data_IF_856735585871
#
_entry.id   IF_856735585871
#
_cell.length_a   1.000
_cell.length_b   1.000
_cell.length_c   1.000
_cell.angle_alpha   90.00
_cell.angle_beta   90.00
_cell.angle_gamma   90.00
#
_symmetry.space_group_name_H-M   'P 1'
#
loop_
_entity.id
_entity.type
_entity.pdbx_description
1 polymer ?
#
# COMPACT_ATOMS: atom_id res chain seq x y z
N UNK A 1 -15.79 -1.79 9.68
CA UNK A 1 -15.21 -1.52 8.13
C UNK A 1 -15.80 -2.29 7.11
N UNK A 2 -15.86 -1.06 6.35
CA UNK A 2 -17.00 -1.49 4.84
C UNK A 2 -15.76 -1.77 3.79
N UNK A 3 -16.49 -2.60 2.63
CA UNK A 3 -15.50 -2.31 1.34
C UNK A 3 -14.67 -1.34 0.63
N UNK A 4 -15.52 -0.52 0.58
CA UNK A 4 -15.68 1.07 0.50
C UNK A 4 -14.13 1.74 1.58
N UNK A 5 -14.89 1.15 2.60
CA UNK A 5 -13.24 1.90 3.70
C UNK A 5 -12.02 1.18 3.40
N UNK A 6 -11.76 0.03 3.70
CA UNK A 6 -10.50 -0.91 3.03
C UNK A 6 -10.15 -0.71 2.16
N UNK A 7 -11.01 -0.54 0.85
CA UNK A 7 -10.27 0.16 -0.55
C UNK A 7 -9.87 1.27 -0.33
N UNK A 8 -10.57 2.98 0.47
CA UNK A 8 -9.72 3.28 0.62
C UNK A 8 -7.91 3.35 1.16
N UNK A 9 -8.32 2.79 2.39
CA UNK A 9 -7.65 2.49 3.18
C UNK A 9 -5.97 1.94 2.48
N UNK A 10 -6.46 0.97 1.63
CA UNK A 10 -5.71 0.22 0.53
C UNK A 10 -4.89 1.19 -0.45
N UNK A 11 -5.78 2.00 -0.93
CA UNK A 11 -5.77 3.20 -2.13
C UNK A 11 -4.08 4.16 -1.29
N UNK A 12 -5.05 4.24 -0.10
CA UNK A 12 -3.91 5.21 0.21
C UNK A 12 -2.44 4.70 0.73
N UNK A 13 -2.23 3.52 1.00
CA UNK A 13 -1.73 2.63 1.62
C UNK A 13 -0.58 2.88 0.66
N UNK A 14 -0.89 2.08 -0.89
CA UNK A 14 -0.45 2.11 -2.01
C UNK A 14 0.26 3.05 -2.95
N UNK A 15 -0.31 4.21 -2.38
CA UNK A 15 0.10 5.58 -3.22
C UNK A 15 1.49 5.46 -2.65
N UNK A 16 2.48 5.92 -3.68
CA UNK A 16 3.82 6.16 -3.81
C UNK A 16 4.02 7.59 -2.96
N UNK A 17 3.16 8.68 -3.51
CA UNK A 17 3.15 9.99 -2.64
C UNK A 17 2.87 9.97 -1.37
N UNK A 18 2.02 9.32 -0.84
CA UNK A 18 1.98 9.08 0.71
C UNK A 18 2.59 8.43 1.39
N UNK A 19 3.07 6.91 1.07
CA UNK A 19 4.18 6.00 1.16
C UNK A 19 5.47 6.43 1.71
N UNK A 20 5.82 7.16 1.01
CA UNK A 20 7.36 7.50 0.77
C UNK A 20 7.45 9.39 1.59
N UNK A 21 6.45 9.76 2.33
CA UNK A 21 6.19 11.03 3.20
C UNK A 21 6.48 10.20 4.61
N UNK A 22 7.00 11.41 5.57
CA UNK A 22 6.70 10.83 6.91
C UNK A 22 5.62 10.15 7.57
N UNK A 23 5.43 9.23 7.96
CA UNK A 23 4.55 9.14 9.06
C UNK A 23 3.27 8.34 8.68
N UNK A 24 3.53 7.87 6.90
CA UNK A 24 1.96 7.53 6.51
C UNK A 24 1.97 5.97 6.79
N UNK A 25 3.10 5.17 7.11
CA UNK A 25 2.92 3.94 7.12
C UNK A 25 3.37 3.25 8.75
N UNK A 26 2.61 3.45 9.94
CA UNK A 26 2.35 3.37 10.77
C UNK A 26 0.87 3.75 11.38
N UNK A 27 -0.13 3.83 10.76
CA UNK A 27 -1.38 3.77 10.62
C UNK A 27 -2.42 2.80 10.62
N UNK A 28 -2.70 1.95 11.83
CA UNK A 28 -3.12 0.96 12.27
C UNK A 28 -4.46 0.85 11.24
N UNK A 29 -4.97 1.89 11.25
CA UNK A 29 -6.68 1.25 10.48
C UNK A 29 -6.14 1.36 9.16
N UNK A 30 -5.24 2.07 8.32
CA UNK A 30 -4.48 2.19 7.06
C UNK A 30 -4.25 0.51 6.86
N UNK A 31 -3.36 0.04 7.84
CA UNK A 31 -2.67 -0.89 7.08
C UNK A 31 -4.12 -2.68 7.25
N UNK A 32 -5.08 -2.27 8.60
CA UNK A 32 -5.76 -3.42 9.00
C UNK A 32 -6.98 -3.56 7.65
N UNK A 33 -7.30 -1.97 7.33
CA UNK A 33 -7.75 -2.02 5.61
C UNK A 33 -7.47 -2.82 4.23
N UNK A 34 -6.46 -1.84 4.48
CA UNK A 34 -5.17 -2.95 3.41
C UNK A 34 -5.51 -4.47 3.15
N UNK A 35 -4.91 -5.07 4.50
CA UNK A 35 -5.31 -6.52 5.01
C UNK A 35 -6.27 -6.84 4.69
N UNK A 36 -7.53 -6.27 5.31
CA UNK A 36 -8.66 -6.88 4.58
C UNK A 36 -9.19 -6.86 3.22
N UNK A 37 -8.43 -6.05 2.45
CA UNK A 37 -8.58 -5.92 0.49
C UNK A 37 -7.58 -7.00 -0.05
N UNK A 38 -6.30 -6.79 0.26
CA UNK A 38 -5.70 -8.52 0.21
C UNK A 38 -6.68 -9.79 0.78
N UNK A 39 -6.75 -9.83 1.41
CA UNK A 39 -7.74 -11.51 2.21
C UNK A 39 -8.93 -11.52 1.30
N UNK A 40 -9.70 -10.57 0.97
CA UNK A 40 -10.83 -10.39 -0.15
C UNK A 40 -10.87 -10.67 -1.71
N UNK A 41 -9.60 -10.14 -2.04
CA UNK A 41 -8.58 -10.00 -3.66
C UNK A 41 -7.98 -11.47 -3.66
N UNK A 42 -7.35 -12.25 -2.73
CA UNK A 42 -6.78 -13.18 -3.16
C UNK A 42 -7.61 -14.49 -3.06
N UNK A 43 -7.29 -15.54 -4.09
CA UNK A 43 -8.17 -16.27 -4.43
C UNK A 43 -7.54 -17.25 -3.47
N UNK A 44 -6.49 -18.06 -3.22
CA UNK A 44 -5.58 -19.03 -2.98
C UNK A 44 -4.52 -17.98 -1.34
N UNK A 45 -4.86 -19.79 -0.34
CA UNK A 45 -3.89 -18.81 0.96
C UNK A 45 -2.46 -17.80 0.45
N UNK A 46 -1.84 -18.82 -0.80
CA UNK A 46 -0.50 -18.21 -1.92
C UNK A 46 -0.67 -17.12 -2.35
N UNK A 47 -1.43 -16.67 -2.79
CA UNK A 47 -1.60 -15.21 -3.20
C UNK A 47 -1.88 -14.58 -2.49
N UNK A 48 -2.56 -14.45 -0.96
CA UNK A 48 -2.79 -13.91 -0.28
C UNK A 48 -0.82 -14.03 0.41
N UNK A 49 -0.32 -14.91 0.84
CA UNK A 49 0.63 -14.54 1.88
C UNK A 49 1.71 -13.86 0.67
N UNK A 50 1.89 -14.08 -0.96
CA UNK A 50 2.73 -13.43 -1.33
C UNK A 50 2.29 -11.82 -1.59
N UNK A 51 1.25 -11.60 -1.38
CA UNK A 51 1.10 -10.33 -1.36
C UNK A 51 1.05 -9.51 -0.01
N UNK A 52 0.83 -10.24 0.73
CA UNK A 52 1.26 -9.66 2.50
C UNK A 52 2.86 -9.27 2.72
N UNK A 53 3.60 -10.63 2.11
CA UNK A 53 4.85 -10.27 1.85
C UNK A 53 5.38 -9.18 1.49
N UNK A 54 4.80 -9.10 -0.03
CA UNK A 54 5.51 -7.66 -1.13
C UNK A 54 4.62 -6.48 -0.38
N UNK A 55 3.63 -6.54 0.27
CA UNK A 55 3.17 -5.42 1.15
C UNK A 55 4.13 -4.88 2.27
N UNK A 56 4.58 -5.65 2.86
CA UNK A 56 5.39 -5.26 3.88
C UNK A 56 6.82 -5.08 3.54
N UNK A 57 7.40 -5.45 2.59
CA UNK A 57 8.69 -5.04 1.39
C UNK A 57 8.12 -3.46 1.33
N UNK A 58 7.17 -3.46 0.78
CA UNK A 58 6.82 -2.27 0.15
C UNK A 58 6.94 -0.73 1.45
N UNK A 59 5.70 -1.43 2.42
CA UNK A 59 5.74 -0.71 3.55
C UNK A 59 7.58 -0.42 4.34
N UNK A 60 8.16 -1.28 4.30
CA UNK A 60 9.47 -0.97 4.70
C UNK A 60 10.67 -0.42 3.82
N UNK A 61 10.30 -0.58 2.62
CA UNK A 61 10.83 0.26 1.49
C UNK A 61 12.30 -0.70 1.31
N UNK A 62 12.32 -2.04 1.26
CA UNK A 62 13.19 -3.13 0.53
C UNK A 62 13.09 -3.16 -0.78
N UNK A 63 14.57 -3.62 -1.02
CA UNK A 63 14.92 -3.76 -2.11
C UNK A 63 14.63 -2.80 -3.28
N UNK A 64 13.75 -3.05 -4.26
CA UNK A 64 13.10 -2.31 -4.99
C UNK A 64 12.13 -1.01 -5.09
N UNK A 65 11.37 -1.53 -3.59
CA UNK A 65 10.89 -0.15 -3.03
C UNK A 65 11.62 0.54 -2.27
N UNK A 66 13.14 0.37 -1.71
CA UNK A 66 13.95 1.84 -1.32
C UNK A 66 14.74 2.69 -2.34
N UNK A 67 14.78 2.19 -3.43
CA UNK A 67 15.62 2.72 -4.31
C UNK A 67 15.11 3.84 -4.64
N UNK A 68 16.57 4.81 -5.64
CA UNK A 68 16.44 5.93 -6.03
C UNK A 68 15.61 6.52 -6.92
N UNK A 69 15.39 5.60 -7.92
CA UNK A 69 14.19 5.69 -8.72
C UNK A 69 12.73 5.52 -8.30
N UNK A 70 12.45 4.96 -7.84
CA UNK A 70 11.04 4.82 -6.91
C UNK A 70 10.86 6.10 -5.72
N UNK A 71 11.72 6.44 -5.01
CA UNK A 71 11.91 8.12 -4.01
C UNK A 71 11.29 9.05 -5.42
N UNK A 72 12.23 8.72 -6.08
CA UNK A 72 11.97 9.96 -7.42
C UNK A 72 10.52 10.10 -7.75
N UNK A 73 10.36 8.99 -8.70
CA UNK A 73 8.88 8.46 -9.23
C UNK A 73 7.76 9.11 -8.40
N UNK A 74 8.20 8.92 -7.37
CA UNK A 74 6.69 9.27 -5.75
C UNK A 74 6.13 10.18 -5.89
N UNK A 75 7.59 11.10 -5.80
CA UNK A 75 7.15 12.61 -5.85
C UNK A 75 6.58 12.80 -7.43
N UNK A 76 6.63 12.43 -8.50
CA UNK A 76 6.05 12.79 -9.44
C UNK A 76 4.80 12.61 -10.12
N UNK A 77 4.40 11.71 -9.29
CA UNK A 77 2.84 11.25 -9.27
C UNK A 77 1.87 12.30 -9.15
N UNK A 78 0.89 12.80 -9.66
CA UNK A 78 0.09 13.84 -9.98
C UNK A 78 -1.75 12.99 -9.73
N UNK A 79 -2.82 13.62 -8.42
CA UNK A 79 -3.80 13.04 -7.85
C UNK A 79 -4.82 13.33 -8.77
N UNK A 80 -4.82 12.96 -9.78
CA UNK A 80 -5.90 12.74 -11.07
C UNK A 80 -7.46 11.61 -11.03
N UNK A 81 -7.08 10.94 -10.15
CA UNK A 81 -7.89 9.70 -10.03
C UNK A 81 -8.37 9.15 -8.42
N UNK A 82 -8.39 9.75 -7.54
CA UNK A 82 -8.87 9.84 -5.98
C UNK A 82 -9.46 10.63 -5.00
N UNK A 83 -10.10 11.66 -6.30
CA UNK A 83 -10.63 12.80 -5.21
C UNK A 83 -12.35 11.92 -5.74
#
# INVERSE_FOLDING_TARGET
>A
MTLHHDLHAAGYFFNPRFQYKDNVHNDGEVMRGTMNVITRLARTMNERLDAMAKMERYRMKLGIYGGYDMRCAAQRLTPSYFT
#
